data_IF_352412978345
#
_entry.id   IF_352412978345
#
_cell.length_a   1.000
_cell.length_b   1.000
_cell.length_c   1.000
_cell.angle_alpha   90.00
_cell.angle_beta   90.00
_cell.angle_gamma   90.00
#
_symmetry.space_group_name_H-M   'P 1'
#
loop_
_entity.id
_entity.type
_entity.pdbx_description
1 polymer ?
#
# COMPACT_ATOMS: atom_id res chain seq x y z
N UNK A 1 -3.13 -1.87 32.39
CA UNK A 1 -2.59 -2.71 31.79
C UNK A 1 -1.35 -2.17 30.93
N UNK A 2 -0.60 -2.26 29.93
CA UNK A 2 0.26 -1.72 29.39
C UNK A 2 -0.79 -0.62 28.67
N UNK A 3 -0.05 0.87 28.25
CA UNK A 3 -1.26 1.77 27.34
C UNK A 3 -1.54 1.29 26.12
N UNK A 4 -0.80 0.42 25.22
CA UNK A 4 -0.61 -0.20 24.42
C UNK A 4 -1.95 -1.18 24.11
N UNK A 5 -1.99 -1.97 25.98
CA UNK A 5 -2.73 -3.10 26.09
C UNK A 5 -4.64 -2.72 25.85
N UNK A 6 -4.13 -1.88 26.78
CA UNK A 6 -5.73 -0.83 27.23
C UNK A 6 -6.22 -0.76 25.77
N UNK A 7 -5.75 0.75 24.66
CA UNK A 7 -5.97 0.74 23.91
C UNK A 7 -6.54 -0.56 22.77
N UNK A 8 -5.56 -1.42 22.62
CA UNK A 8 -5.74 -2.37 21.70
C UNK A 8 -7.38 -3.06 21.83
N UNK A 9 -7.77 -3.30 23.54
CA UNK A 9 -8.91 -4.42 23.97
C UNK A 9 -10.08 -3.03 23.65
N UNK A 10 -9.64 -1.43 24.37
CA UNK A 10 -10.71 -0.38 23.95
C UNK A 10 -10.90 -0.86 22.57
N UNK A 11 -10.07 -0.78 21.42
CA UNK A 11 -10.74 -0.92 20.02
C UNK A 11 -11.54 -1.65 19.40
N UNK A 12 -11.35 -3.31 20.21
CA UNK A 12 -12.25 -4.07 20.24
C UNK A 12 -13.59 -4.14 20.84
N UNK A 13 -13.33 -3.33 22.11
CA UNK A 13 -14.96 -3.84 23.06
C UNK A 13 -15.21 -2.35 22.51
N UNK A 14 -14.97 -1.11 22.28
CA UNK A 14 -15.38 0.15 21.55
C UNK A 14 -16.28 0.42 20.03
N UNK A 15 -15.45 -0.36 19.72
CA UNK A 15 -15.47 0.26 17.88
C UNK A 15 -15.85 -1.68 17.56
N UNK A 16 -15.41 -2.53 18.06
CA UNK A 16 -15.56 -4.29 17.12
C UNK A 16 -14.78 -3.75 16.34
N UNK A 17 -13.37 -3.54 16.23
CA UNK A 17 -12.71 -3.40 15.27
C UNK A 17 -11.85 -4.89 15.64
N UNK A 18 -11.24 -5.39 14.82
CA UNK A 18 -10.56 -6.73 14.62
C UNK A 18 -8.52 -5.80 14.61
N UNK A 19 -8.38 -6.69 16.04
CA UNK A 19 -7.36 -6.01 16.48
C UNK A 19 -6.04 -7.48 16.33
N UNK A 20 -4.71 -6.96 16.20
CA UNK A 20 -3.88 -7.76 15.84
C UNK A 20 -2.08 -6.98 16.31
N UNK A 21 -1.42 -7.91 16.96
CA UNK A 21 -0.28 -7.50 17.73
C UNK A 21 0.87 -7.54 16.48
N UNK A 22 1.35 -6.23 16.46
CA UNK A 22 2.39 -6.21 15.71
C UNK A 22 3.98 -5.79 16.25
N UNK A 23 4.84 -6.48 15.25
CA UNK A 23 6.23 -6.19 15.84
C UNK A 23 6.38 -4.77 16.06
N UNK A 24 7.14 -4.05 16.93
CA UNK A 24 7.19 -2.66 17.71
C UNK A 24 8.79 -2.07 17.23
N UNK A 25 9.30 -1.22 17.76
CA UNK A 25 10.71 -0.26 17.39
C UNK A 25 11.24 -0.53 18.84
N UNK A 26 12.42 -1.07 18.95
CA UNK A 26 12.97 -0.73 20.40
C UNK A 26 14.98 -0.99 19.84
N UNK A 27 15.25 0.38 20.38
CA UNK A 27 16.61 1.05 20.19
C UNK A 27 17.13 0.97 18.58
N UNK A 28 16.08 1.77 18.03
CA UNK A 28 15.91 1.98 16.77
C UNK A 28 16.14 1.09 15.82
N UNK A 29 15.66 -0.60 16.04
CA UNK A 29 15.82 -1.55 15.56
C UNK A 29 14.39 -2.20 15.37
N UNK A 30 13.80 -2.92 14.17
CA UNK A 30 12.78 -3.55 14.71
C UNK A 30 12.73 -4.95 15.75
N UNK A 31 11.69 -5.27 16.03
CA UNK A 31 11.67 -6.08 17.52
C UNK A 31 11.70 -7.63 16.71
N UNK A 32 11.38 -7.72 15.60
CA UNK A 32 11.99 -8.70 14.99
C UNK A 32 13.57 -9.33 14.69
N UNK A 33 14.03 -8.59 15.23
CA UNK A 33 15.84 -8.70 15.02
C UNK A 33 16.27 -9.15 13.80
N UNK A 34 15.86 -8.77 12.60
CA UNK A 34 16.37 -8.89 11.18
C UNK A 34 16.71 -7.08 11.17
N UNK A 35 18.36 -7.33 10.90
CA UNK A 35 18.77 -5.86 10.02
C UNK A 35 18.41 -4.86 9.19
N UNK A 36 17.67 -5.70 8.13
CA UNK A 36 17.11 -5.09 7.16
C UNK A 36 15.48 -5.34 6.57
N UNK A 37 14.70 -4.91 7.97
CA UNK A 37 13.60 -5.69 8.00
C UNK A 37 13.34 -4.73 7.04
N UNK A 38 11.94 -5.42 6.25
CA UNK A 38 11.32 -4.27 5.00
C UNK A 38 10.54 -3.47 5.65
N UNK A 39 9.59 -4.13 6.37
CA UNK A 39 8.77 -3.33 7.40
C UNK A 39 8.87 -2.93 8.75
N UNK A 40 9.49 -2.02 9.20
CA UNK A 40 10.07 -1.93 10.75
C UNK A 40 8.90 -1.51 11.37
N UNK A 41 8.56 -2.26 12.45
CA UNK A 41 7.11 -2.14 13.51
C UNK A 41 6.26 -1.83 13.09
N UNK A 42 5.62 -2.91 11.69
CA UNK A 42 4.57 -2.93 11.15
C UNK A 42 3.82 -4.11 10.71
N UNK A 43 4.77 -5.02 10.65
CA UNK A 43 4.69 -6.72 10.64
C UNK A 43 3.85 -7.54 11.52
N UNK A 44 2.94 -8.35 11.23
CA UNK A 44 2.58 -9.19 12.41
C UNK A 44 3.62 -9.79 13.26
N UNK A 45 3.13 -9.84 14.70
CA UNK A 45 3.86 -11.02 15.83
C UNK A 45 3.01 -12.65 15.33
N UNK A 46 1.89 -12.24 14.92
CA UNK A 46 1.20 -13.69 15.64
C UNK A 46 1.59 -14.70 13.46
N UNK A 47 1.65 -15.71 13.49
CA UNK A 47 2.03 -16.73 12.50
C UNK A 47 1.46 -16.41 11.56
N UNK A 48 -0.15 -16.18 11.40
CA UNK A 48 -1.02 -15.97 10.31
C UNK A 48 -1.40 -14.81 10.08
N UNK A 49 -0.56 -13.71 10.72
CA UNK A 49 -0.83 -12.31 10.42
C UNK A 49 -1.94 -11.59 10.50
N UNK A 50 -2.71 -10.97 9.85
CA UNK A 50 -4.03 -10.07 9.54
C UNK A 50 -5.16 -11.66 10.06
N UNK A 51 -5.00 -12.71 9.04
CA UNK A 51 -5.65 -13.12 9.66
C UNK A 51 -5.99 -14.22 10.95
N UNK A 52 -5.05 -14.14 11.89
CA UNK A 52 -5.54 -14.22 13.13
C UNK A 52 -5.87 -12.83 13.99
N UNK A 53 -6.34 -11.67 13.50
CA UNK A 53 -6.85 -10.34 14.12
C UNK A 53 -8.07 -10.43 14.87
N UNK A 54 -8.61 -10.27 15.89
CA UNK A 54 -9.27 -10.91 16.86
C UNK A 54 -10.25 -9.53 17.37
N UNK A 55 -11.30 -9.79 18.07
CA UNK A 55 -12.66 -8.67 18.49
C UNK A 55 -12.10 -9.57 20.03
N UNK A 56 -12.10 -10.23 20.27
CA UNK A 56 -12.28 -10.94 21.40
C UNK A 56 -10.96 -10.11 22.18
N UNK A 57 -11.67 -9.62 23.44
CA UNK A 57 -10.65 -8.94 24.53
C UNK A 57 -10.01 -9.62 25.39
N UNK A 58 -10.27 -10.94 25.50
CA UNK A 58 -9.66 -11.73 26.35
C UNK A 58 -8.44 -12.48 25.66
N UNK A 59 -8.49 -12.44 24.56
CA UNK A 59 -7.39 -13.37 23.42
C UNK A 59 -6.32 -11.69 22.93
N UNK A 60 -7.06 -10.35 22.62
CA UNK A 60 -6.05 -9.18 22.65
C UNK A 60 -5.65 -9.11 23.89
N UNK A 61 -5.74 -9.69 25.01
CA UNK A 61 -5.26 -8.77 26.45
C UNK A 61 -4.25 -10.39 26.86
N UNK A 62 -4.21 -11.19 26.03
CA UNK A 62 -3.37 -12.33 26.43
C UNK A 62 -2.14 -11.86 25.41
N UNK A 63 -2.25 -11.88 23.67
CA UNK A 63 -1.42 -11.22 23.22
C UNK A 63 -0.38 -10.15 23.77
N UNK A 64 -1.30 -8.87 24.74
CA UNK A 64 -0.48 -8.20 25.22
C UNK A 64 0.14 -8.77 26.60
N UNK A 65 -0.42 -9.53 26.71
CA UNK A 65 0.39 -9.84 28.32
C UNK A 65 1.77 -10.50 27.65
N UNK A 66 1.80 -11.22 26.63
CA UNK A 66 2.81 -11.99 25.77
C UNK A 66 4.11 -10.76 25.36
N UNK A 67 3.41 -9.80 24.62
CA UNK A 67 3.89 -8.99 24.20
C UNK A 67 3.47 -7.11 24.51
N UNK A 68 4.25 -7.08 25.38
CA UNK A 68 3.55 -5.73 26.09
C UNK A 68 3.72 -4.32 25.10
N UNK A 69 5.06 -4.49 24.35
CA UNK A 69 5.25 -3.62 23.91
C UNK A 69 5.31 -3.78 22.18
N UNK A 70 3.96 -4.84 21.87
CA UNK A 70 3.70 -5.13 20.71
C UNK A 70 2.99 -3.48 19.62
N UNK A 71 3.32 -3.18 18.57
CA UNK A 71 2.30 -2.48 18.07
C UNK A 71 0.99 -2.29 17.90
N UNK A 72 0.25 -2.07 18.01
CA UNK A 72 -1.42 -1.96 17.36
C UNK A 72 -2.10 -2.41 15.93
N UNK A 73 -1.81 -3.14 15.23
CA UNK A 73 -2.30 -3.55 14.37
C UNK A 73 -4.24 -3.33 14.22
N UNK A 74 -5.17 -2.67 13.49
CA UNK A 74 -6.18 -2.91 13.17
C UNK A 74 -6.64 -3.76 11.57
N UNK A 75 -7.42 -4.95 11.40
CA UNK A 75 -7.76 -5.11 10.54
C UNK A 75 -8.47 -4.49 9.81
N UNK A 76 -8.62 -3.76 8.38
CA UNK A 76 -9.56 -3.28 7.49
C UNK A 76 -9.91 -4.65 6.82
N UNK A 77 -11.20 -3.93 6.19
CA UNK A 77 -12.16 -5.22 5.44
C UNK A 77 -13.44 -5.16 5.83
N UNK A 78 -13.91 -6.44 5.85
CA UNK A 78 -15.34 -7.00 6.96
C UNK A 78 -14.76 -7.12 8.21
N UNK A 79 -13.67 -7.70 8.64
CA UNK A 79 -13.31 -7.51 9.95
C UNK A 79 -13.81 -6.64 10.64
N UNK A 80 -13.48 -5.51 10.15
CA UNK A 80 -13.30 -4.30 11.19
C UNK A 80 -14.85 -3.20 10.37
N UNK A 81 -15.09 -3.31 9.27
CA UNK A 81 -16.60 -2.13 8.74
C UNK A 81 -15.63 -1.30 7.67
N UNK A 82 -14.80 -1.65 8.10
CA UNK A 82 -14.01 0.11 7.26
C UNK A 82 -13.00 -0.50 6.27
N UNK A 83 -12.46 0.26 5.17
CA UNK A 83 -11.31 0.51 4.46
C UNK A 83 -10.65 1.97 4.80
N UNK A 84 -9.48 2.11 4.04
CA UNK A 84 -8.51 3.09 4.77
C UNK A 84 -8.19 3.96 3.57
N UNK A 85 -8.44 4.60 2.95
CA UNK A 85 -7.57 6.18 2.15
C UNK A 85 -6.33 6.22 2.94
N UNK A 86 -5.29 5.93 2.12
CA UNK A 86 -3.80 5.64 3.04
C UNK A 86 -3.18 7.17 2.50
N UNK A 87 -3.30 8.12 2.63
CA UNK A 87 -2.69 9.79 2.23
C UNK A 87 -0.89 9.86 2.86
N UNK A 88 -0.01 9.28 1.84
CA UNK A 88 1.24 9.39 2.59
C UNK A 88 2.09 10.65 2.20
N UNK A 89 2.27 11.57 2.34
CA UNK A 89 2.85 12.41 2.67
C UNK A 89 2.35 13.27 2.02
N UNK A 90 3.35 14.67 1.54
CA UNK A 90 3.03 16.20 0.48
C UNK A 90 2.51 14.85 -1.17
N UNK A 91 2.93 14.66 -1.32
CA UNK A 91 2.76 14.12 -2.38
C UNK A 91 1.15 13.46 -2.82
N UNK A 92 1.06 12.47 -1.10
CA UNK A 92 -0.43 12.09 -0.80
C UNK A 92 -1.54 13.49 -1.21
N UNK A 93 -1.16 14.39 -0.22
CA UNK A 93 -1.79 15.51 -0.32
C UNK A 93 -2.22 16.24 -1.59
N UNK A 94 -0.88 16.27 -2.53
CA UNK A 94 -1.49 16.83 -3.62
C UNK A 94 -2.41 16.62 -4.63
N UNK A 95 -1.92 14.91 -4.46
CA UNK A 95 -2.89 14.37 -5.42
C UNK A 95 -4.19 14.12 -4.51
N UNK A 96 -4.34 13.87 -3.34
CA UNK A 96 -5.59 14.15 -2.69
C UNK A 96 -6.56 15.52 -3.08
N UNK A 97 -6.08 16.37 -3.14
CA UNK A 97 -6.12 17.95 -3.41
C UNK A 97 -7.12 18.29 -4.62
N UNK A 98 -5.91 17.66 -5.33
CA UNK A 98 -6.14 17.62 -7.24
C UNK A 98 -7.67 16.56 -7.20
N UNK A 99 -7.42 15.29 -6.67
CA UNK A 99 -8.96 14.40 -6.61
C UNK A 99 -10.32 15.59 -6.06
N UNK A 100 -10.18 16.08 -5.15
CA UNK A 100 -11.14 16.69 -4.08
C UNK A 100 -11.49 17.95 -5.46
N UNK A 101 -10.32 18.58 -6.06
CA UNK A 101 -10.87 19.85 -6.93
C UNK A 101 -11.69 19.02 -8.11
N UNK A 102 -11.31 18.17 -8.48
CA UNK A 102 -11.82 17.09 -9.97
C UNK A 102 -13.72 16.69 -9.73
N UNK A 103 -13.74 16.39 -8.16
CA UNK A 103 -14.71 15.24 -7.75
C UNK A 103 -15.68 15.85 -6.70
N UNK A 104 -15.24 16.57 -6.07
CA UNK A 104 -15.85 17.23 -5.00
C UNK A 104 -15.26 16.48 -3.76
N UNK A 105 -15.42 17.71 -2.06
CA UNK A 105 -15.12 17.18 -1.00
C UNK A 105 -15.22 15.85 -0.32
N UNK A 106 -14.60 15.66 -0.20
CA UNK A 106 -14.40 14.49 0.78
C UNK A 106 -15.33 14.33 2.55
N UNK A 107 -16.26 13.53 2.90
CA UNK A 107 -16.92 13.85 3.80
C UNK A 107 -16.01 13.98 5.38
N UNK A 108 -16.56 14.99 6.44
CA UNK A 108 -15.69 14.30 7.47
C UNK A 108 -16.22 12.97 8.21
N UNK A 109 -14.49 12.63 8.42
CA UNK A 109 -14.90 10.73 8.89
C UNK A 109 -13.65 10.72 10.05
N UNK A 110 -13.56 9.43 10.37
CA UNK A 110 -12.36 9.19 11.25
C UNK A 110 -10.88 9.54 10.35
N UNK A 111 -9.70 10.08 11.26
CA UNK A 111 -8.50 10.18 10.94
C UNK A 111 -7.90 9.82 11.96
N UNK A 112 -6.47 9.56 11.23
CA UNK A 112 -5.80 9.00 12.08
C UNK A 112 -3.71 9.81 11.16
N UNK A 113 -3.35 10.47 12.52
CA UNK A 113 -1.97 10.88 12.14
C UNK A 113 -0.91 9.50 12.06
N UNK A 114 -0.13 9.54 10.80
CA UNK A 114 0.92 8.51 10.55
C UNK A 114 2.45 8.89 11.05
N UNK A 115 2.66 8.02 11.38
CA UNK A 115 4.18 8.39 12.39
C UNK A 115 5.19 8.56 11.24
N UNK A 116 4.85 8.61 9.87
CA UNK A 116 5.77 9.50 8.83
C UNK A 116 5.18 10.54 8.56
N UNK A 117 4.11 11.52 8.62
CA UNK A 117 4.16 12.81 8.45
C UNK A 117 2.90 12.16 7.75
N UNK A 118 2.26 11.21 7.39
CA UNK A 118 0.97 11.30 6.33
C UNK A 118 -0.59 11.32 7.37
N UNK A 119 -1.43 10.70 6.66
CA UNK A 119 -2.99 10.59 7.21
C UNK A 119 -3.30 9.56 6.62
N UNK A 120 -4.23 8.63 7.73
CA UNK A 120 -5.06 7.14 7.62
C UNK A 120 -6.72 8.32 7.23
N UNK A 121 -7.23 8.16 6.26
CA UNK A 121 -8.58 8.46 6.24
C UNK A 121 -9.81 7.25 6.08
N UNK A 122 -10.39 7.19 7.58
CA UNK A 122 -11.16 5.59 7.34
C UNK A 122 -12.34 5.75 6.55
N UNK A 123 -13.09 4.64 5.95
CA UNK A 123 -14.39 4.77 5.14
C UNK A 123 -15.51 3.76 5.42
N UNK A 124 -16.56 3.58 5.60
CA UNK A 124 -17.18 2.67 5.21
C UNK A 124 -17.16 1.42 4.74
N UNK A 125 -17.40 0.39 5.15
CA UNK A 125 -16.97 -0.78 3.90
C UNK A 125 -18.35 -0.56 3.36
N UNK A 126 -18.67 -0.89 1.84
CA UNK A 126 -19.72 -0.30 1.31
C UNK A 126 -20.60 -1.68 1.04
N UNK A 127 -21.95 -2.33 1.52
CA UNK A 127 -22.47 -3.24 1.47
C UNK A 127 -22.36 -3.75 0.32
N UNK A 128 -22.41 -5.31 0.43
CA UNK A 128 -22.59 -5.62 -0.75
C UNK A 128 -21.33 -6.03 -1.80
N UNK A 129 -20.39 -4.64 -1.62
CA UNK A 129 -18.67 -5.01 -2.47
C UNK A 129 -18.07 -4.86 -1.45
N UNK A 130 -17.04 -5.45 -1.57
CA UNK A 130 -15.94 -5.44 -0.66
C UNK A 130 -14.41 -4.62 -1.52
N UNK A 131 -14.13 -3.90 -0.46
CA UNK A 131 -12.66 -2.87 -1.27
C UNK A 131 -11.91 -3.50 -0.85
N UNK A 132 -11.32 -4.00 -1.32
CA UNK A 132 -9.24 -4.22 -1.46
C UNK A 132 -8.31 -3.61 -1.61
N UNK A 133 -7.73 -4.02 -0.97
CA UNK A 133 -5.83 -3.60 -1.12
C UNK A 133 -5.58 -2.64 -2.52
N UNK A 134 -5.56 -1.50 -2.88
CA UNK A 134 -5.16 -0.86 -3.91
C UNK A 134 -4.00 0.24 -3.48
N UNK A 135 -2.90 -0.48 -4.18
CA UNK A 135 -1.12 0.42 -3.77
C UNK A 135 -1.51 1.47 -5.37
N UNK A 136 -0.85 2.74 -5.02
CA UNK A 136 -1.35 3.46 -6.27
C UNK A 136 -2.47 4.29 -7.01
N UNK A 137 -3.35 4.56 -6.10
CA UNK A 137 -4.38 4.47 -6.41
C UNK A 137 -4.46 5.74 -6.93
N UNK A 138 -3.70 6.75 -7.06
CA UNK A 138 -3.00 8.02 -7.28
C UNK A 138 -0.99 8.13 -6.29
N UNK A 139 -0.34 8.94 -7.19
CA UNK A 139 0.71 9.22 -6.41
C UNK A 139 0.17 9.68 -4.74
N UNK A 140 1.62 9.04 -4.19
CA UNK A 140 0.97 8.89 -2.23
C UNK A 140 -0.48 8.59 -1.94
N UNK A 141 -1.31 7.60 -2.65
CA UNK A 141 -2.80 7.12 -2.18
C UNK A 141 -2.62 5.87 -2.58
N UNK A 142 -3.02 5.16 -1.53
CA UNK A 142 -2.51 4.16 -1.13
C UNK A 142 -4.32 3.61 -0.29
N UNK A 143 -4.81 2.37 -0.68
CA UNK A 143 -6.18 1.50 -0.14
C UNK A 143 -5.91 0.41 0.48
N UNK A 144 -6.11 0.53 2.06
CA UNK A 144 -5.85 -0.46 2.66
C UNK A 144 -7.82 -1.44 2.94
N UNK A 145 -7.94 -2.30 2.62
CA UNK A 145 -9.06 -3.06 2.13
C UNK A 145 -8.90 -4.42 2.80
N UNK A 146 -9.59 -5.25 2.19
CA UNK A 146 -10.53 -6.67 2.14
C UNK A 146 -8.42 -7.57 2.47
N UNK A 147 -8.46 -8.00 3.90
CA UNK A 147 -6.94 -8.38 3.75
C UNK A 147 -6.11 -7.62 4.17
N UNK A 148 -5.94 -6.40 4.07
CA UNK A 148 -5.61 -5.68 4.79
C UNK A 148 -5.27 -4.87 6.25
N UNK A 149 -4.21 -4.13 6.82
CA UNK A 149 -4.67 -4.12 8.24
C UNK A 149 -4.02 -2.84 8.47
N UNK A 150 -3.60 -1.41 9.38
CA UNK A 150 -3.47 -0.43 9.28
C UNK A 150 -3.16 -0.30 10.76
N UNK A 151 -1.37 0.15 10.86
CA UNK A 151 -0.91 0.76 12.66
C UNK A 151 -2.12 1.44 12.95
N UNK A 152 -2.33 1.31 14.44
CA UNK A 152 -2.50 1.97 14.95
C UNK A 152 -2.13 2.70 16.58
N UNK A 153 -2.76 4.22 16.16
CA UNK A 153 -2.26 4.67 18.12
C UNK A 153 -2.66 4.03 18.82
N UNK A 154 -1.35 4.39 19.93
CA UNK A 154 -0.85 4.96 20.47
C UNK A 154 0.92 3.74 19.79
N UNK A 155 1.03 3.51 18.87
CA UNK A 155 1.65 2.19 18.31
C UNK A 155 3.52 3.63 18.08
N UNK A 156 4.26 2.85 18.03
CA UNK A 156 5.48 3.52 17.64
C UNK A 156 5.81 3.45 16.15
N UNK A 157 6.82 4.31 15.16
CA UNK A 157 7.04 4.11 14.01
C UNK A 157 8.30 3.89 13.96
N UNK A 158 8.97 3.51 12.58
CA UNK A 158 10.57 3.34 12.67
C UNK A 158 11.42 4.27 12.96
N UNK A 159 11.17 5.63 12.71
CA UNK A 159 11.34 7.24 13.10
C UNK A 159 11.23 7.77 14.06
N UNK A 160 10.69 7.20 15.39
CA UNK A 160 10.06 7.03 16.53
C UNK A 160 9.15 7.98 17.09
N UNK A 161 8.48 8.66 15.61
CA UNK A 161 7.27 9.17 16.22
C UNK A 161 6.17 8.37 16.42
N UNK A 162 5.24 8.98 17.19
CA UNK A 162 3.87 7.88 17.30
C UNK A 162 2.62 8.47 16.33
N UNK A 163 2.02 6.82 16.05
CA UNK A 163 0.10 7.47 15.89
C UNK A 163 -0.10 7.61 16.15
N UNK A 164 -1.26 8.17 15.91
CA UNK A 164 -1.99 9.67 16.97
C UNK A 164 -3.27 9.67 15.89
N UNK A 165 -4.56 9.51 16.50
CA UNK A 165 -5.95 9.95 15.96
C UNK A 165 -5.87 11.79 15.92
N UNK A 166 -6.23 12.26 14.97
CA UNK A 166 -6.39 13.32 14.95
C UNK A 166 -7.26 13.80 15.59
N UNK A 167 -7.21 15.01 16.65
CA UNK A 167 -7.67 15.68 17.77
C UNK A 167 -9.32 15.46 17.33
N UNK A 168 -9.89 16.48 16.57
CA UNK A 168 -11.00 17.03 15.72
C UNK A 168 -11.79 15.46 15.51
N UNK A 169 -10.91 14.44 14.75
CA UNK A 169 -11.70 13.30 14.00
C UNK A 169 -11.61 12.08 14.65
N UNK A 170 -11.04 11.86 15.81
CA UNK A 170 -10.93 10.52 16.50
C UNK A 170 -11.94 10.08 16.72
N UNK A 171 -11.89 8.51 16.54
CA UNK A 171 -12.67 7.04 16.90
C UNK A 171 -13.66 7.82 18.03
N UNK A 172 -15.04 7.85 18.03
CA UNK A 172 -15.62 7.99 19.17
C UNK A 172 -16.53 9.26 18.78
N UNK A 173 -16.00 10.17 18.57
CA UNK A 173 -15.75 11.82 18.56
C UNK A 173 -16.85 12.06 16.60
N UNK A 174 -16.17 11.11 15.99
CA UNK A 174 -16.90 11.59 14.77
C UNK A 174 -17.13 9.75 14.40
N UNK A 175 -18.17 9.85 13.61
CA UNK A 175 -18.48 8.29 12.72
C UNK A 175 -17.61 8.10 11.80
N UNK A 176 -17.38 6.65 11.27
CA UNK A 176 -16.81 6.37 10.08
C UNK A 176 -17.73 6.76 8.89
N UNK A 177 -17.74 7.59 8.11
CA UNK A 177 -18.23 8.59 6.85
C UNK A 177 -18.09 7.44 5.77
N UNK A 178 -19.46 7.22 5.44
CA UNK A 178 -19.18 6.51 3.83
C UNK A 178 -18.77 7.28 2.88
N UNK A 179 -17.91 6.44 2.20
CA UNK A 179 -16.66 7.26 1.04
C UNK A 179 -17.85 7.63 -0.19
N UNK A 180 -17.08 8.95 -0.53
CA UNK A 180 -18.33 9.24 -1.67
C UNK A 180 -18.29 8.67 -3.26
N UNK A 181 -18.91 8.40 -4.14
CA UNK A 181 -19.31 7.57 -5.35
C UNK A 181 -18.06 8.17 -5.58
N UNK A 182 -17.78 9.41 -5.79
CA UNK A 182 -16.49 9.20 -7.23
C UNK A 182 -14.99 8.59 -6.46
N UNK A 183 -15.39 8.39 -5.21
CA UNK A 183 -14.28 7.41 -4.63
C UNK A 183 -14.22 5.97 -5.03
N UNK A 184 -16.07 5.58 -4.71
CA UNK A 184 -16.46 4.11 -4.98
C UNK A 184 -15.48 3.80 -6.39
N UNK A 185 -16.06 4.91 -7.28
CA UNK A 185 -16.06 4.33 -8.36
C UNK A 185 -14.50 4.90 -8.71
N UNK A 186 -13.62 5.67 -8.40
CA UNK A 186 -12.10 5.20 -8.69
C UNK A 186 -11.53 3.77 -8.20
N UNK A 187 -11.69 3.74 -7.21
CA UNK A 187 -11.80 1.96 -6.59
C UNK A 187 -12.81 0.81 -7.24
N UNK A 188 -13.47 1.06 -7.81
CA UNK A 188 -14.06 0.09 -8.66
C UNK A 188 -13.64 0.15 -10.06
N UNK A 189 -12.77 1.38 -10.39
CA UNK A 189 -12.13 1.20 -12.12
C UNK A 189 -11.29 0.15 -12.34
N UNK A 190 -10.77 -0.39 -13.23
CA UNK A 190 -9.50 -0.98 -13.83
C UNK A 190 -8.32 0.24 -13.32
N UNK A 191 -7.56 0.12 -13.24
CA UNK A 191 -6.26 1.15 -12.35
C UNK A 191 -5.78 1.93 -13.38
N UNK A 192 -6.73 2.72 -14.14
CA UNK A 192 -6.25 3.88 -14.13
C UNK A 192 -5.48 5.19 -13.82
N UNK A 193 -4.58 4.37 -13.22
CA UNK A 193 -3.71 5.60 -12.74
C UNK A 193 -3.53 6.92 -13.36
N UNK A 194 -3.87 7.56 -13.42
CA UNK A 194 -3.27 8.87 -13.64
C UNK A 194 -1.98 8.42 -14.09
N UNK A 195 -1.93 8.39 -15.46
CA UNK A 195 -0.63 7.70 -16.00
C UNK A 195 0.27 8.59 -15.77
N UNK A 196 1.56 8.30 -15.42
CA UNK A 196 3.05 9.14 -14.94
C UNK A 196 2.71 10.26 -16.41
N UNK A 197 2.85 11.73 -16.11
CA UNK A 197 2.43 12.80 -17.06
C UNK A 197 3.61 12.60 -17.98
N UNK A 198 3.74 12.75 -19.41
CA UNK A 198 4.57 12.81 -20.44
C UNK A 198 5.97 13.27 -20.33
N UNK A 199 5.82 14.01 -19.51
CA UNK A 199 7.25 15.19 -18.88
C UNK A 199 8.02 13.34 -18.04
N UNK A 200 7.98 13.02 -17.05
CA UNK A 200 8.03 11.88 -16.54
C UNK A 200 9.26 10.91 -17.42
N UNK A 201 7.87 10.35 -18.22
CA UNK A 201 8.53 9.14 -19.83
C UNK A 201 9.76 10.00 -19.85
N UNK A 202 10.03 11.33 -20.63
CA UNK A 202 10.81 12.24 -21.58
C UNK A 202 12.08 11.91 -20.63
N UNK A 203 11.96 12.84 -19.28
CA UNK A 203 12.78 13.18 -18.79
C UNK A 203 13.78 11.53 -18.68
N UNK A 204 13.04 10.80 -18.14
CA UNK A 204 13.46 9.03 -17.76
C UNK A 204 14.30 8.49 -18.82
N UNK A 205 13.68 9.08 -19.75
CA UNK A 205 14.33 8.12 -21.28
C UNK A 205 15.31 9.09 -21.77
N UNK A 206 15.77 10.55 -21.19
CA UNK A 206 16.23 11.25 -22.09
C UNK A 206 17.82 11.26 -20.76
N UNK A 207 17.67 11.46 -19.65
CA UNK A 207 18.85 11.54 -18.39
C UNK A 207 19.05 9.84 -17.49
N UNK A 208 18.23 8.68 -17.94
CA UNK A 208 18.92 7.96 -17.58
C UNK A 208 18.26 7.85 -15.85
N UNK A 209 19.32 6.61 -15.42
CA UNK A 209 19.05 6.42 -13.56
C UNK A 209 20.75 5.65 -13.05
N UNK A 210 20.41 5.84 -12.00
CA UNK A 210 21.64 5.27 -11.11
C UNK A 210 21.38 3.99 -10.46
N UNK A 211 22.96 3.45 -9.62
CA UNK A 211 22.12 2.19 -8.96
C UNK A 211 21.26 2.37 -7.82
N UNK A 212 20.23 1.15 -7.89
CA UNK A 212 19.12 1.50 -6.96
C UNK A 212 18.07 1.81 -7.76
N UNK A 213 17.62 2.37 -8.76
CA UNK A 213 16.95 2.72 -9.66
C UNK A 213 16.31 1.91 -10.99
N UNK A 214 17.33 1.16 -11.40
CA UNK A 214 17.15 0.61 -13.01
C UNK A 214 16.46 -0.41 -12.69
N UNK A 215 16.28 -1.51 -11.94
CA UNK A 215 14.99 -2.36 -12.15
C UNK A 215 13.64 -1.75 -12.09
N UNK A 216 13.38 -0.88 -10.89
CA UNK A 216 11.89 -0.16 -11.11
C UNK A 216 12.02 0.46 -12.07
N UNK A 217 13.08 1.47 -12.81
CA UNK A 217 12.59 2.37 -14.10
C UNK A 217 12.41 1.21 -15.33
N UNK A 218 13.27 0.07 -15.97
CA UNK A 218 13.23 -1.10 -16.92
C UNK A 218 11.84 -1.62 -16.65
N UNK A 219 11.40 -2.16 -15.44
CA UNK A 219 9.89 -2.45 -15.33
C UNK A 219 8.74 -1.19 -15.56
N UNK A 220 8.91 -0.01 -14.88
CA UNK A 220 7.94 0.79 -15.69
C UNK A 220 8.11 1.14 -16.86
N UNK A 221 9.13 1.23 -17.83
CA UNK A 221 8.79 1.45 -18.74
C UNK A 221 8.55 0.45 -20.15
N UNK A 222 8.99 -0.73 -19.50
CA UNK A 222 8.39 -1.71 -20.54
C UNK A 222 6.73 -2.12 -19.80
N UNK A 223 6.35 -1.63 -18.90
CA UNK A 223 5.15 -1.31 -18.72
C UNK A 223 4.26 -0.69 -19.02
N UNK A 224 5.03 0.72 -19.35
CA UNK A 224 3.99 1.58 -20.53
C UNK A 224 4.33 1.44 -21.84
N UNK A 225 5.65 0.89 -21.95
CA UNK A 225 5.25 0.31 -23.94
C UNK A 225 4.19 -0.45 -24.11
N UNK A 226 4.17 -1.56 -23.01
CA UNK A 226 3.55 -2.61 -23.39
C UNK A 226 2.28 -2.39 -23.19
N UNK A 227 1.52 -1.26 -22.05
CA UNK A 227 0.22 -0.75 -22.05
C UNK A 227 -0.08 -0.04 -23.43
N UNK A 228 0.91 0.65 -24.08
CA UNK A 228 0.39 1.12 -25.44
C UNK A 228 0.52 0.44 -26.51
N UNK A 229 0.84 -1.26 -26.63
CA UNK A 229 0.36 -2.16 -27.37
C UNK A 229 1.62 -1.98 -28.25
N UNK A 230 2.66 -1.52 -27.61
CA UNK A 230 4.27 -1.84 -28.52
C UNK A 230 4.48 -3.35 -27.77
N UNK A 231 4.58 -3.84 -29.41
CA UNK A 231 5.34 -5.45 -29.56
C UNK A 231 6.01 -5.62 -28.38
N UNK A 232 6.08 -7.07 -27.46
CA UNK A 232 7.18 -7.39 -26.51
C UNK A 232 8.36 -7.28 -27.47
N UNK A 233 8.30 -7.72 -28.80
CA UNK A 233 9.84 -7.81 -28.74
C UNK A 233 10.48 -6.50 -29.13
N UNK A 234 9.95 -5.89 -29.65
CA UNK A 234 9.91 -4.46 -30.11
C UNK A 234 10.95 -3.49 -28.66
N UNK A 235 9.56 -3.77 -27.54
CA UNK A 235 10.08 -3.29 -26.56
C UNK A 235 10.72 -3.38 -25.35
N UNK A 236 11.19 -4.67 -25.71
CA UNK A 236 12.84 -5.62 -25.27
C UNK A 236 14.30 -4.97 -25.81
N UNK A 237 13.67 -4.97 -27.27
CA UNK A 237 15.20 -4.12 -27.68
C UNK A 237 15.24 -2.74 -27.23
N UNK A 238 14.19 -1.97 -27.74
CA UNK A 238 14.28 -0.49 -27.23
C UNK A 238 15.04 -0.40 -25.52
N UNK A 239 14.55 -1.06 -24.21
CA UNK A 239 14.60 -1.12 -23.38
C UNK A 239 16.65 -1.90 -22.85
N UNK A 240 16.78 -3.01 -23.81
CA UNK A 240 17.92 -3.69 -23.93
C UNK A 240 18.90 -2.29 -24.40
N UNK A 241 18.86 -1.30 -25.12
CA UNK A 241 19.48 -0.24 -25.75
C UNK A 241 19.80 0.35 -24.65
N UNK A 242 18.61 1.30 -24.39
CA UNK A 242 18.07 2.36 -23.13
C UNK A 242 19.05 1.75 -21.83
N UNK A 243 19.17 0.50 -21.58
CA UNK A 243 19.78 -0.24 -20.52
C UNK A 243 21.51 0.00 -20.40
N UNK A 244 21.78 -0.08 -21.97
CA UNK A 244 23.48 0.17 -22.28
C UNK A 244 23.79 1.48 -22.19
N UNK A 245 22.80 2.33 -22.72
CA UNK A 245 23.08 3.76 -23.18
C UNK A 245 22.77 5.02 -21.75
N UNK A 246 21.97 4.64 -21.09
CA UNK A 246 21.11 5.39 -19.93
C UNK A 246 21.27 4.87 -18.47
N UNK A 247 21.71 3.51 -18.02
CA UNK A 247 22.07 2.92 -16.67
C UNK A 247 22.86 3.05 -16.53
N UNK A 248 23.42 3.24 -15.28
CA UNK A 248 24.65 3.42 -14.75
C UNK A 248 24.92 2.59 -12.95
N UNK A 249 25.63 1.44 -13.11
CA UNK A 249 26.05 0.65 -14.55
C UNK A 249 24.76 0.62 -15.12
N UNK A 250 25.14 -0.66 -15.93
CA UNK A 250 24.06 -1.33 -16.91
C UNK A 250 23.96 -2.03 -16.16
N UNK A 251 22.29 -2.61 -15.97
CA UNK A 251 22.35 -4.23 -15.76
C UNK A 251 22.50 -5.63 -16.50
N UNK A 252 23.04 -6.65 -16.22
CA UNK A 252 23.34 -7.94 -17.27
C UNK A 252 22.14 -7.96 -17.67
N UNK A 253 22.04 -7.83 -19.25
CA UNK A 253 20.99 -8.72 -20.26
C UNK A 253 19.69 -9.09 -19.58
N UNK A 254 20.10 -10.50 -19.41
CA UNK A 254 19.31 -11.46 -18.51
C UNK A 254 18.37 -11.02 -17.88
N UNK A 255 18.90 -9.75 -17.19
CA UNK A 255 17.77 -9.29 -15.99
C UNK A 255 16.76 -7.96 -16.39
N UNK A 256 17.19 -7.80 -17.77
CA UNK A 256 16.20 -7.18 -18.21
C UNK A 256 15.38 -7.35 -19.12
N UNK A 257 15.72 -8.93 -19.44
CA UNK A 257 14.93 -9.77 -20.39
C UNK A 257 14.09 -10.67 -19.36
N UNK A 258 14.84 -10.94 -18.16
CA UNK A 258 13.48 -11.49 -16.88
C UNK A 258 12.34 -10.53 -16.51
N UNK A 259 12.76 -9.11 -16.89
CA UNK A 259 11.81 -8.10 -16.26
C UNK A 259 10.89 -7.60 -16.87
N UNK A 260 11.23 -6.99 -18.34
CA UNK A 260 10.52 -6.71 -19.66
C UNK A 260 9.55 -8.60 -19.56
N UNK A 261 9.97 -9.88 -19.70
CA UNK A 261 8.70 -10.93 -19.89
C UNK A 261 7.92 -11.35 -19.19
N UNK A 262 8.42 -10.77 -17.91
CA UNK A 262 7.49 -11.20 -16.64
C UNK A 262 6.11 -10.21 -16.71
N UNK A 263 6.32 -8.97 -17.30
CA UNK A 263 5.82 -7.74 -17.88
C UNK A 263 4.62 -7.87 -18.92
N UNK A 264 5.20 -8.57 -19.88
CA UNK A 264 4.74 -9.01 -21.61
C UNK A 264 3.80 -9.96 -20.74
N UNK A 265 4.31 -10.94 -20.10
CA UNK A 265 2.99 -12.35 -19.55
C UNK A 265 1.93 -11.57 -19.24
N UNK A 266 2.29 -11.11 -17.48
CA UNK A 266 1.33 -10.36 -17.21
C UNK A 266 0.21 -9.65 -17.74
N UNK A 267 0.69 -8.72 -18.95
CA UNK A 267 0.03 -7.66 -19.86
C UNK A 267 -0.31 -8.77 -20.61
N UNK A 268 0.10 -9.31 -21.21
CA UNK A 268 -0.62 -10.58 -22.21
C UNK A 268 -1.82 -11.61 -20.88
N UNK A 269 -1.54 -11.67 -20.05
CA UNK A 269 -2.45 -12.66 -19.64
C UNK A 269 -4.67 -11.67 -19.41
N UNK A 270 -3.48 -10.66 -19.04
CA UNK A 270 -4.69 -8.79 -18.78
C UNK A 270 -5.43 -9.12 -20.03
N UNK A 271 -4.78 -9.02 -21.01
CA UNK A 271 -5.67 -8.64 -22.09
C UNK A 271 -6.45 -9.88 -22.80
N UNK A 272 -5.80 -11.18 -22.76
CA UNK A 272 -6.41 -12.32 -23.51
C UNK A 272 -6.73 -13.27 -22.52
N UNK A 273 -7.34 -12.91 -21.26
CA UNK A 273 -7.23 -14.16 -20.37
C UNK A 273 -6.36 -14.99 -20.04
N UNK A 274 -6.90 -15.78 -19.13
CA UNK A 274 -5.77 -17.43 -18.70
C UNK A 274 -5.19 -18.16 -19.70
N UNK A 275 -5.90 -17.96 -21.19
CA UNK A 275 -5.97 -18.97 -22.14
C UNK A 275 -4.75 -18.43 -22.92
N UNK A 276 -3.69 -18.52 -22.38
CA UNK A 276 -2.13 -18.39 -23.58
C UNK A 276 -1.09 -18.92 -22.49
N UNK A 277 -1.04 -20.06 -23.24
CA UNK A 277 0.67 -20.68 -23.07
C UNK A 277 1.34 -20.64 -23.99
N UNK A 278 2.57 -19.54 -23.55
CA UNK A 278 3.77 -19.66 -24.25
C UNK A 278 4.40 -20.71 -24.95
N UNK A 279 4.34 -21.07 -26.29
CA UNK A 279 4.21 -22.33 -27.06
C UNK A 279 5.88 -21.62 -27.45
N UNK A 280 6.87 -22.73 -26.25
CA UNK A 280 8.28 -23.17 -26.64
C UNK A 280 8.22 -23.92 -27.92
N UNK A 281 8.34 -23.75 -29.06
CA UNK A 281 8.76 -24.54 -30.13
C UNK A 281 9.44 -23.88 -31.30
N UNK A 282 10.41 -23.79 -31.57
CA UNK A 282 11.33 -24.05 -32.34
C UNK A 282 10.93 -23.11 -33.52
N UNK A 283 11.44 -22.43 -33.92
CA UNK A 283 12.70 -22.44 -34.82
C UNK A 283 13.61 -21.38 -34.84
#
# INVERSE_FOLDING_TARGET
MSELAEAAVYYAERFGWAVLPLHSIAGGRCTCGRVDCPSPGKHPLTRHGVKEASKDSEAIAAWWRRWPWANIGIATGKASGFFVLDVDGPEGEDSLYELVRRHGELPETVEQITGSGGRHLLFRMPEGRAIGNKVRLAPGLDVRGEGGYIVAAPSIHAGGRRYEWEFSSRPGEVQIAEAPGWLLELLAGPAEGLGRPVEVWRQLVSEGVEEGQRNNSIAALAGHLLRKRVDPYVALDLLLAWNQVKCRPPLPDEEVVRTVDSIAKKELERRLGKWWRWSTSGA
#
